data_IF_744324537920
#
_entry.id   IF_744324537920
#
_cell.length_a   1.000
_cell.length_b   1.000
_cell.length_c   1.000
_cell.angle_alpha   90.00
_cell.angle_beta   90.00
_cell.angle_gamma   90.00
#
_symmetry.space_group_name_H-M   'P 1'
#
loop_
_entity.id
_entity.type
_entity.pdbx_description
1 polymer ?
#
# COMPACT_ATOMS: atom_id res chain seq x y z
N UNK A 1 2.94 -31.23 -15.26
CA UNK A 1 4.12 -30.17 -15.30
C UNK A 1 3.23 -29.11 -14.65
N UNK A 2 3.87 -28.49 -14.16
CA UNK A 2 3.46 -27.20 -12.85
C UNK A 2 4.10 -26.01 -13.49
N UNK A 3 3.19 -25.26 -13.91
CA UNK A 3 3.15 -24.42 -14.74
C UNK A 3 2.69 -23.17 -14.04
N UNK A 4 3.68 -23.13 -12.61
CA UNK A 4 3.78 -21.48 -12.32
C UNK A 4 4.67 -20.91 -12.70
N UNK A 5 4.14 -19.74 -13.52
CA UNK A 5 5.06 -18.88 -14.08
C UNK A 5 5.28 -17.74 -12.90
N UNK A 6 6.22 -17.20 -13.31
CA UNK A 6 7.05 -15.75 -12.99
C UNK A 6 5.84 -14.82 -12.75
N UNK A 7 4.61 -14.71 -13.56
CA UNK A 7 3.45 -13.57 -12.93
C UNK A 7 3.05 -14.08 -11.69
N UNK A 8 2.95 -15.32 -11.12
CA UNK A 8 2.18 -15.77 -9.78
C UNK A 8 2.63 -15.43 -8.48
N UNK A 9 3.86 -16.04 -8.58
CA UNK A 9 4.67 -15.46 -7.39
C UNK A 9 5.01 -13.85 -7.25
N UNK A 10 4.92 -13.25 -8.48
CA UNK A 10 5.24 -11.82 -8.45
C UNK A 10 4.19 -11.09 -7.95
N UNK A 11 2.96 -11.25 -8.36
CA UNK A 11 1.67 -10.73 -7.88
C UNK A 11 1.29 -11.26 -6.43
N UNK A 12 1.84 -12.23 -6.02
CA UNK A 12 1.40 -12.48 -4.46
C UNK A 12 2.29 -11.72 -3.64
N UNK A 13 3.62 -11.63 -3.95
CA UNK A 13 4.33 -10.81 -3.64
C UNK A 13 4.38 -9.50 -3.60
N UNK A 14 3.98 -9.33 -4.76
CA UNK A 14 3.33 -7.41 -4.95
C UNK A 14 2.29 -6.83 -3.96
N UNK A 15 1.38 -7.78 -3.52
CA UNK A 15 -0.12 -7.47 -3.10
C UNK A 15 -0.07 -8.25 -1.76
N UNK A 16 1.11 -8.55 -0.90
CA UNK A 16 1.43 -9.29 0.37
C UNK A 16 2.73 -7.69 0.89
N UNK A 17 3.56 -7.25 -0.12
CA UNK A 17 4.57 -5.88 0.41
C UNK A 17 3.55 -4.77 0.19
N UNK A 18 2.68 -4.47 -0.58
CA UNK A 18 1.33 -3.46 -0.26
C UNK A 18 0.66 -3.35 0.64
N UNK A 19 0.13 -4.75 1.16
CA UNK A 19 -0.86 -4.86 2.35
C UNK A 19 0.15 -4.44 3.58
N UNK A 20 1.48 -5.14 3.77
CA UNK A 20 2.49 -5.40 4.49
C UNK A 20 3.05 -4.15 4.95
N UNK A 21 3.25 -3.25 4.06
CA UNK A 21 3.70 -1.57 4.02
C UNK A 21 2.82 -0.54 4.91
N UNK A 22 1.12 -0.98 4.51
CA UNK A 22 0.17 -0.17 5.13
C UNK A 22 -0.02 -0.91 6.67
N UNK A 23 0.01 -1.75 6.79
CA UNK A 23 0.19 -2.61 8.40
C UNK A 23 0.92 -2.60 8.86
N UNK A 24 2.60 -1.93 8.27
CA UNK A 24 3.01 -2.04 9.70
C UNK A 24 3.33 -0.24 9.94
N UNK A 25 2.90 0.09 8.66
CA UNK A 25 2.85 2.07 9.16
C UNK A 25 2.30 2.40 9.60
N UNK A 26 0.66 1.86 9.93
CA UNK A 26 -0.33 1.83 10.81
C UNK A 26 0.05 1.25 12.26
N UNK A 27 0.82 -0.05 12.30
CA UNK A 27 1.07 0.43 13.77
C UNK A 27 1.88 0.97 14.42
N UNK A 28 2.69 1.36 13.69
CA UNK A 28 4.14 2.81 14.13
C UNK A 28 3.11 3.88 14.08
N UNK A 29 2.43 4.28 13.20
CA UNK A 29 1.50 5.15 13.67
C UNK A 29 0.78 5.23 15.01
N UNK A 30 0.01 4.08 15.34
CA UNK A 30 -0.53 3.62 16.40
C UNK A 30 0.38 3.90 17.36
N UNK A 31 1.94 3.49 17.57
CA UNK A 31 2.32 3.43 18.73
C UNK A 31 3.26 4.83 19.01
N UNK A 32 3.39 5.65 17.80
CA UNK A 32 3.88 6.71 18.18
C UNK A 32 3.04 7.78 18.30
N UNK A 33 1.43 7.60 18.34
CA UNK A 33 0.13 8.22 18.36
C UNK A 33 0.07 9.49 17.69
N UNK A 34 0.36 8.96 16.49
CA UNK A 34 0.08 10.06 15.57
C UNK A 34 1.24 10.71 14.82
N UNK A 35 2.66 10.00 15.13
CA UNK A 35 3.98 10.66 14.66
C UNK A 35 4.50 9.96 13.23
N UNK A 36 3.56 9.43 13.17
CA UNK A 36 4.10 8.12 11.80
C UNK A 36 2.92 8.39 10.25
N UNK A 37 2.19 9.74 10.31
CA UNK A 37 0.25 9.61 9.56
C UNK A 37 1.29 9.58 8.09
N UNK A 38 2.44 10.62 7.96
CA UNK A 38 2.72 10.23 6.24
C UNK A 38 3.48 9.12 6.19
N UNK A 39 4.17 8.39 6.89
CA UNK A 39 4.04 6.96 6.47
C UNK A 39 3.21 6.45 5.89
N UNK A 40 1.91 6.06 6.60
CA UNK A 40 0.54 5.67 6.16
C UNK A 40 0.18 6.15 5.21
N UNK A 41 0.12 7.51 4.54
CA UNK A 41 -0.17 8.35 3.71
C UNK A 41 1.15 7.34 2.47
N UNK A 42 2.08 7.35 2.54
CA UNK A 42 3.07 6.90 1.42
C UNK A 42 2.74 5.35 1.52
N UNK A 43 2.57 4.66 2.52
CA UNK A 43 2.20 3.19 2.47
C UNK A 43 0.61 2.94 1.66
N UNK A 44 -0.46 3.49 1.72
CA UNK A 44 -1.82 3.73 0.92
C UNK A 44 -1.39 3.93 -0.45
N UNK A 45 -0.75 5.25 -0.78
CA UNK A 45 -0.63 5.83 -2.00
C UNK A 45 0.40 4.71 -2.93
N UNK A 46 1.46 3.99 -2.09
CA UNK A 46 2.43 3.28 -3.25
C UNK A 46 1.65 2.05 -3.12
N UNK A 47 0.97 1.44 -2.36
CA UNK A 47 -0.52 0.34 -2.45
C UNK A 47 -0.76 0.33 -3.61
N UNK A 48 -1.48 1.48 -3.95
CA UNK A 48 -2.20 1.22 -5.13
C UNK A 48 -1.73 0.75 -6.31
N UNK A 49 -0.78 1.74 -6.81
CA UNK A 49 0.07 0.72 -8.13
C UNK A 49 0.40 -0.57 -8.39
N UNK A 50 1.02 -0.93 -6.45
CA UNK A 50 1.59 -2.68 -6.53
C UNK A 50 0.65 -3.37 -6.52
N UNK A 51 -0.95 -2.82 -6.35
CA UNK A 51 -1.93 -4.06 -6.60
C UNK A 51 -2.11 -3.60 -7.95
N UNK A 52 -2.59 -2.42 -8.43
CA UNK A 52 -2.70 -2.72 -10.11
C UNK A 52 -1.72 -3.58 -10.78
N UNK A 53 -0.65 -3.68 -10.50
CA UNK A 53 0.31 -4.32 -11.39
C UNK A 53 0.31 -5.68 -11.24
N UNK A 54 -0.06 -6.19 -9.82
CA UNK A 54 -0.68 -7.62 -9.22
C UNK A 54 -1.49 -7.71 -9.88
N UNK A 55 -3.02 -6.92 -10.09
CA UNK A 55 -3.94 -7.79 -10.49
C UNK A 55 -3.90 -7.95 -12.66
N UNK A 56 -2.48 -6.94 -13.25
CA UNK A 56 -2.68 -6.97 -14.75
C UNK A 56 -1.88 -8.88 -14.93
N UNK A 57 -1.18 -8.83 -13.64
CA UNK A 57 -0.30 -10.18 -13.98
C UNK A 57 -0.91 -11.35 -13.75
N UNK A 58 -1.73 -11.03 -12.36
CA UNK A 58 -3.32 -12.25 -11.92
C UNK A 58 -4.32 -12.55 -13.42
N UNK A 59 -4.18 -11.31 -13.95
CA UNK A 59 -5.54 -11.09 -15.14
C UNK A 59 -4.90 -11.97 -16.52
N UNK A 60 -3.48 -11.68 -17.17
CA UNK A 60 -2.67 -12.31 -17.48
C UNK A 60 -2.49 -13.92 -17.21
N UNK A 61 -1.94 -14.38 -16.16
CA UNK A 61 -2.14 -15.69 -15.68
C UNK A 61 -3.40 -16.33 -16.07
N UNK A 62 -4.52 -15.96 -15.65
CA UNK A 62 -5.71 -16.58 -16.15
C UNK A 62 -6.26 -17.03 -17.38
N UNK A 63 -5.14 -16.32 -18.26
CA UNK A 63 -5.25 -16.78 -19.73
C UNK A 63 -6.81 -16.15 -20.28
N UNK A 64 -7.72 -16.12 -19.94
CA UNK A 64 -9.05 -15.49 -20.46
C UNK A 64 -9.09 -13.90 -19.80
N UNK A 65 -9.07 -13.14 -20.01
CA UNK A 65 -9.12 -11.47 -19.30
C UNK A 65 -10.23 -11.46 -19.42
N UNK A 66 -11.00 -11.15 -20.76
CA UNK A 66 -11.94 -10.70 -21.19
C UNK A 66 -12.99 -11.70 -20.32
N UNK A 67 -13.12 -12.37 -19.51
CA UNK A 67 -14.15 -13.05 -18.20
C UNK A 67 -13.37 -12.37 -17.31
N UNK A 68 -12.70 -11.89 -16.50
CA UNK A 68 -12.39 -11.31 -15.23
C UNK A 68 -13.37 -10.70 -14.30
N UNK A 69 -14.29 -10.09 -15.33
CA UNK A 69 -15.47 -8.96 -14.58
C UNK A 69 -16.24 -10.18 -13.79
N UNK A 70 -15.99 -11.23 -14.62
CA UNK A 70 -16.95 -12.56 -13.60
C UNK A 70 -17.04 -12.74 -12.39
N UNK A 71 -15.26 -12.79 -12.05
CA UNK A 71 -14.92 -12.92 -10.94
C UNK A 71 -15.61 -11.42 -9.58
N UNK A 72 -15.38 -10.46 -10.00
CA UNK A 72 -16.06 -9.02 -9.83
C UNK A 72 -17.71 -9.38 -9.18
N UNK A 73 -18.20 -10.20 -10.12
CA UNK A 73 -19.65 -10.07 -10.19
C UNK A 73 -20.55 -11.45 -9.33
N UNK A 74 -19.79 -12.80 -9.79
CA UNK A 74 -20.23 -13.55 -8.90
C UNK A 74 -19.70 -13.89 -7.85
N UNK A 75 -20.23 -13.21 -6.63
CA UNK A 75 -19.92 -13.49 -5.04
C UNK A 75 -19.55 -15.16 -4.65
N UNK A 76 -18.92 -15.55 -4.81
CA UNK A 76 -19.56 -16.94 -4.57
C UNK A 76 -18.29 -17.17 -3.10
N UNK A 77 -18.37 -17.36 -1.85
CA UNK A 77 -17.87 -17.30 -0.99
C UNK A 77 -17.39 -18.67 -0.31
N UNK A 78 -17.56 -19.62 -1.78
CA UNK A 78 -16.79 -20.98 -1.18
C UNK A 78 -16.03 -21.20 -2.42
N UNK A 79 -15.68 -20.27 -2.81
CA UNK A 79 -14.57 -20.61 -3.69
C UNK A 79 -13.44 -19.15 -3.19
N UNK A 80 -12.32 -19.78 -3.16
CA UNK A 80 -11.19 -19.06 -2.26
C UNK A 80 -10.93 -17.75 -2.92
N UNK A 81 -10.90 -18.14 -4.51
CA UNK A 81 -10.23 -17.30 -5.41
C UNK A 81 -11.35 -15.70 -5.83
N UNK A 82 -12.56 -16.17 -5.76
CA UNK A 82 -13.73 -15.22 -5.51
C UNK A 82 -13.87 -14.18 -3.92
N UNK A 83 -13.35 -15.10 -3.23
CA UNK A 83 -13.42 -14.32 -1.92
C UNK A 83 -11.78 -13.31 -1.62
N UNK A 84 -10.90 -13.43 -2.67
CA UNK A 84 -9.54 -13.21 -2.59
C UNK A 84 -10.02 -11.66 -3.46
N UNK A 85 -10.88 -11.75 -4.51
CA UNK A 85 -10.96 -10.88 -5.47
C UNK A 85 -11.95 -9.69 -5.07
N UNK A 86 -12.52 -10.18 -4.29
CA UNK A 86 -13.58 -8.82 -3.08
C UNK A 86 -12.44 -8.58 -2.25
N UNK A 87 -11.53 -9.15 -1.34
CA UNK A 87 -10.73 -8.72 -0.06
C UNK A 87 -9.88 -7.49 -0.59
N UNK A 88 -9.75 -8.03 -1.91
CA UNK A 88 -8.56 -7.08 -2.43
C UNK A 88 -8.96 -5.75 -3.57
N UNK A 89 -10.52 -5.92 -3.69
CA UNK A 89 -11.23 -4.83 -4.58
C UNK A 89 -11.60 -4.43 -3.36
N UNK A 90 -11.85 -4.42 -2.48
CA UNK A 90 -12.50 -3.43 -0.95
C UNK A 90 -11.46 -3.21 -0.69
N UNK A 91 -10.06 -3.65 -0.37
CA UNK A 91 -8.91 -3.01 0.15
C UNK A 91 -8.18 -1.78 -0.91
N UNK A 92 -7.95 -2.13 -2.12
CA UNK A 92 -7.83 -1.15 -3.00
C UNK A 92 -8.73 0.26 -3.27
N UNK A 93 -10.15 -0.18 -3.07
CA UNK A 93 -11.55 1.04 -3.37
C UNK A 93 -10.83 1.99 -1.58
N UNK A 94 -10.82 1.28 -0.78
CA UNK A 94 -10.49 1.93 0.81
C UNK A 94 -9.27 2.82 0.58
N UNK A 95 -8.19 2.19 0.34
CA UNK A 95 -7.05 3.17 0.08
C UNK A 95 -7.61 4.25 -1.14
N UNK A 96 -8.03 4.01 -2.10
CA UNK A 96 -8.52 5.08 -3.19
C UNK A 96 -9.05 6.06 -2.92
N UNK A 97 -10.37 5.90 -1.58
CA UNK A 97 -10.89 6.84 -1.21
C UNK A 97 -10.34 7.51 -0.36
N UNK A 98 -9.45 7.02 0.82
CA UNK A 98 -8.70 7.68 1.88
C UNK A 98 -7.61 8.98 0.74
N UNK A 99 -7.08 8.30 0.09
CA UNK A 99 -6.12 8.95 -1.09
C UNK A 99 -7.21 10.10 -1.71
N UNK A 100 -8.28 10.01 -1.91
CA UNK A 100 -8.98 11.44 -2.50
C UNK A 100 -9.00 12.37 -1.37
N UNK A 101 -9.57 11.74 -0.04
CA UNK A 101 -9.36 12.34 1.22
C UNK A 101 -8.88 13.40 1.49
N UNK A 102 -7.54 12.76 1.93
CA UNK A 102 -6.51 13.33 1.73
C UNK A 102 -6.24 14.17 0.93
N UNK A 103 -5.96 14.15 -0.54
CA UNK A 103 -6.10 15.17 -1.45
C UNK A 103 -7.06 16.43 -1.28
N UNK A 104 -8.05 16.14 -1.23
CA UNK A 104 -9.35 17.44 -0.77
C UNK A 104 -8.89 18.01 0.15
N UNK A 105 -8.09 17.77 1.56
CA UNK A 105 -8.08 18.32 2.39
C UNK A 105 -7.69 19.48 2.05
N UNK A 106 -6.77 20.17 1.50
CA UNK A 106 -6.25 21.18 1.14
C UNK A 106 -7.38 22.07 0.73
N UNK A 107 -7.96 22.11 -0.21
CA UNK A 107 -8.98 22.95 -1.05
C UNK A 107 -10.04 23.15 -0.34
N UNK A 108 -10.56 21.95 0.72
CA UNK A 108 -11.86 21.97 1.67
C UNK A 108 -11.18 22.55 2.41
N UNK A 109 -10.06 22.78 3.00
CA UNK A 109 -9.39 23.83 4.25
C UNK A 109 -9.66 25.37 3.38
N UNK A 110 -9.28 25.63 2.29
CA UNK A 110 -9.71 26.61 1.84
C UNK A 110 -11.00 27.29 1.64
N UNK A 111 -11.97 26.59 1.54
CA UNK A 111 -13.22 26.75 0.36
C UNK A 111 -14.33 26.17 1.20
N UNK A 112 -14.20 24.92 2.59
CA UNK A 112 -15.57 25.20 3.03
C UNK A 112 -15.38 25.07 4.47
N UNK A 113 -16.65 24.80 5.72
CA UNK A 113 -16.71 24.84 6.95
C UNK A 113 -15.26 24.36 7.55
N UNK A 114 -15.08 24.43 8.97
CA UNK A 114 -14.47 23.74 10.11
C UNK A 114 -14.82 22.27 9.87
N UNK A 115 -16.14 22.54 9.90
CA UNK A 115 -17.17 21.11 10.47
C UNK A 115 -16.84 20.19 9.66
N UNK A 116 -16.55 20.45 7.82
CA UNK A 116 -16.74 19.61 7.18
C UNK A 116 -15.29 18.81 6.48
N UNK A 117 -14.21 19.88 7.16
CA UNK A 117 -12.87 18.78 7.18
C UNK A 117 -12.74 18.21 8.36
N UNK A 118 -13.30 18.51 9.64
CA UNK A 118 -12.96 17.71 10.83
C UNK A 118 -14.16 16.36 10.34
N UNK A 119 -15.04 16.28 9.77
CA UNK A 119 -15.95 15.28 9.23
C UNK A 119 -14.69 14.19 7.94
N UNK A 120 -14.04 14.66 7.03
CA UNK A 120 -13.21 14.35 6.49
C UNK A 120 -12.13 13.65 6.98
N UNK A 121 -11.75 14.28 8.04
CA UNK A 121 -10.10 13.60 8.78
C UNK A 121 -11.02 12.41 9.66
N UNK A 122 -12.30 12.55 10.45
CA UNK A 122 -13.11 11.66 10.79
C UNK A 122 -13.24 10.60 10.26
N UNK A 123 -13.51 10.54 8.69
CA UNK A 123 -13.87 9.05 7.37
C UNK A 123 -12.41 8.85 7.44
N UNK A 124 -11.31 9.85 7.46
CA UNK A 124 -10.43 8.73 6.90
C UNK A 124 -9.48 8.06 8.18
N UNK A 125 -9.64 8.26 9.37
CA UNK A 125 -9.50 7.59 10.58
C UNK A 125 -10.37 6.39 10.67
N UNK A 126 -11.69 6.51 10.39
CA UNK A 126 -12.13 5.24 10.53
C UNK A 126 -11.86 4.17 9.31
N UNK A 127 -11.92 4.43 8.20
CA UNK A 127 -11.29 4.03 7.12
C UNK A 127 -10.17 3.69 7.29
N UNK A 128 -8.78 4.27 8.02
CA UNK A 128 -7.81 3.56 8.47
C UNK A 128 -7.92 2.17 9.18
N UNK A 129 -9.18 2.21 9.90
CA UNK A 129 -8.90 0.91 11.10
C UNK A 129 -9.73 -0.39 9.76
N UNK A 130 -10.31 0.05 9.08
CA UNK A 130 -11.08 -1.05 7.96
C UNK A 130 -9.68 -1.09 7.20
N UNK A 131 -9.21 -0.49 6.33
CA UNK A 131 -7.93 -0.94 5.46
C UNK A 131 -6.65 -1.92 6.65
N UNK A 132 -6.49 -1.52 7.82
CA UNK A 132 -6.11 -2.49 8.54
C UNK A 132 -6.58 -3.50 8.13
N UNK A 133 -7.71 -4.02 8.89
CA UNK A 133 -8.43 -5.81 8.38
C UNK A 133 -8.06 -5.97 7.19
N UNK A 134 -8.85 -5.33 6.57
CA UNK A 134 -8.46 -5.85 4.62
C UNK A 134 -7.25 -5.75 4.38
N UNK A 135 -5.93 -5.07 4.92
CA UNK A 135 -4.50 -5.16 4.54
C UNK A 135 -4.15 -6.90 5.55
N UNK A 136 -4.87 -6.97 6.72
CA UNK A 136 -4.22 -8.49 7.05
C UNK A 136 -4.96 -9.57 6.52
N UNK A 137 -6.19 -9.44 5.93
CA UNK A 137 -6.65 -10.19 4.96
C UNK A 137 -5.70 -10.48 3.67
N UNK A 138 -5.38 -9.44 2.72
CA UNK A 138 -4.68 -9.67 1.88
C UNK A 138 -3.52 -10.68 2.09
N UNK A 139 -3.02 -10.27 3.37
CA UNK A 139 -1.77 -11.13 3.42
C UNK A 139 -2.03 -12.41 3.72
N UNK A 140 -2.95 -12.58 4.60
CA UNK A 140 -3.43 -14.06 5.25
C UNK A 140 -3.79 -15.05 4.19
N UNK A 141 -5.23 -14.85 3.68
CA UNK A 141 -5.39 -14.75 2.20
C UNK A 141 -5.18 -16.13 1.35
N UNK A 142 -3.87 -15.34 0.81
CA UNK A 142 -2.48 -15.86 0.16
C UNK A 142 -2.23 -17.41 0.47
N UNK A 143 -2.13 -17.54 1.91
CA UNK A 143 -1.17 -18.39 2.47
C UNK A 143 -2.63 -19.28 2.34
N UNK A 144 -4.00 -19.22 2.87
CA UNK A 144 -5.17 -19.55 2.75
C UNK A 144 -5.66 -20.38 1.39
N UNK A 145 -5.12 -19.82 0.39
CA UNK A 145 -5.45 -20.27 -1.03
C UNK A 145 -4.30 -21.17 -1.57
N UNK A 146 -3.49 -21.32 -0.89
CA UNK A 146 -2.50 -21.97 -0.83
C UNK A 146 -2.43 -23.52 -0.20
N UNK A 147 -2.95 -23.46 0.92
CA UNK A 147 -3.39 -24.28 1.99
C UNK A 147 -4.45 -24.88 1.63
N UNK A 148 -5.25 -24.35 1.03
CA UNK A 148 -6.69 -25.11 0.25
C UNK A 148 -6.41 -25.84 -1.44
N UNK A 149 -5.49 -26.08 -1.67
CA UNK A 149 -5.35 -25.82 -2.88
C UNK A 149 -4.51 -27.85 -3.22
N UNK A 150 -5.15 -27.92 -3.93
CA UNK A 150 -4.53 -29.90 -4.03
C UNK A 150 -3.34 -30.05 -4.35
N UNK A 151 -2.39 -29.15 -3.68
CA UNK A 151 -0.62 -29.48 -3.79
C UNK A 151 -0.19 -30.05 -2.81
N UNK A 152 0.48 -31.56 -2.71
CA UNK A 152 0.79 -31.95 -1.67
C UNK A 152 1.88 -31.43 -0.80
N UNK A 153 2.69 -30.54 -1.35
CA UNK A 153 3.72 -29.46 -0.88
C UNK A 153 3.10 -28.73 0.39
N UNK A 154 1.98 -28.43 0.34
CA UNK A 154 1.54 -27.31 1.03
C UNK A 154 -0.19 -27.44 1.15
N UNK A 155 -0.87 -28.63 0.84
CA UNK A 155 -2.13 -28.86 0.92
C UNK A 155 -2.14 -29.19 2.50
N UNK A 156 -3.27 -29.03 3.55
CA UNK A 156 -3.44 -28.85 4.41
C UNK A 156 -1.99 -28.38 5.83
N UNK A 157 -1.48 -27.11 5.47
CA UNK A 157 -0.35 -26.67 6.25
C UNK A 157 -1.12 -25.34 7.04
N UNK A 158 -1.60 -25.38 8.00
CA UNK A 158 -2.09 -24.76 8.97
C UNK A 158 -1.18 -23.53 9.55
N UNK A 159 -0.11 -23.44 9.13
CA UNK A 159 1.03 -22.70 9.29
C UNK A 159 1.12 -21.44 7.94
N UNK A 160 0.73 -21.96 7.04
CA UNK A 160 0.97 -20.95 5.51
C UNK A 160 0.07 -19.66 5.78
N UNK A 161 -0.64 -19.21 6.23
CA UNK A 161 -1.48 -17.83 6.40
C UNK A 161 -0.13 -17.05 7.18
N UNK A 162 0.20 -18.01 8.51
CA UNK A 162 0.82 -17.06 9.07
C UNK A 162 2.36 -16.63 9.04
N UNK A 163 2.68 -17.73 7.84
CA UNK A 163 4.02 -17.75 7.09
C UNK A 163 4.08 -16.62 6.55
N UNK A 164 2.97 -16.64 5.73
CA UNK A 164 2.78 -15.10 4.79
C UNK A 164 2.22 -13.76 4.84
N UNK A 165 1.97 -13.62 6.47
CA UNK A 165 1.68 -12.32 7.09
C UNK A 165 3.38 -11.82 7.52
N UNK A 166 3.95 -12.98 8.33
CA UNK A 166 5.59 -12.42 8.43
C UNK A 166 6.08 -12.28 7.28
N UNK A 167 6.16 -12.90 6.44
CA UNK A 167 6.64 -12.55 5.21
C UNK A 167 6.51 -10.73 4.24
N UNK A 168 5.06 -10.92 4.65
CA UNK A 168 4.96 -9.64 4.17
C UNK A 168 4.93 -8.40 4.54
N UNK A 169 4.97 -8.97 5.90
CA UNK A 169 5.14 -7.44 7.52
C UNK A 169 6.65 -7.34 6.99
N UNK A 170 7.96 -8.24 6.73
CA UNK A 170 8.98 -8.19 6.63
C UNK A 170 9.24 -7.03 5.20
N UNK A 171 8.77 -7.70 4.03
CA UNK A 171 8.67 -6.78 2.30
C UNK A 171 8.19 -5.56 2.65
N UNK A 172 6.81 -4.90 3.42
CA UNK A 172 6.32 -4.10 3.68
C UNK A 172 7.20 -3.57 4.39
N UNK A 173 8.03 -3.99 5.23
CA UNK A 173 9.19 -2.88 6.37
C UNK A 173 10.11 -2.45 5.05
N UNK A 174 10.90 -3.27 4.40
CA UNK A 174 11.72 -3.04 3.53
C UNK A 174 11.21 -1.47 2.25
N UNK A 175 10.39 -1.77 1.97
CA UNK A 175 9.41 -1.10 1.30
C UNK A 175 9.48 0.46 1.87
N UNK A 176 8.78 0.40 3.03
CA UNK A 176 8.51 1.65 3.90
C UNK A 176 10.19 2.50 4.37
N UNK A 177 11.56 1.88 4.33
CA UNK A 177 12.59 2.15 4.57
C UNK A 177 13.14 2.61 3.22
N UNK A 178 12.76 2.36 2.18
CA UNK A 178 13.57 2.54 1.19
C UNK A 178 12.54 4.00 0.75
N UNK A 179 11.30 3.93 0.71
CA UNK A 179 10.37 5.10 0.62
C UNK A 179 10.90 6.27 1.46
N UNK A 180 10.88 5.49 2.44
CA UNK A 180 12.07 7.16 3.64
C UNK A 180 13.24 7.76 3.59
N UNK A 181 13.98 6.80 2.64
CA UNK A 181 15.41 7.35 2.47
C UNK A 181 15.24 8.28 1.29
N UNK A 182 14.22 7.77 0.43
CA UNK A 182 14.38 8.70 -1.12
C UNK A 182 13.89 9.59 -0.50
N UNK A 183 12.91 9.59 0.32
CA UNK A 183 11.82 10.90 0.31
C UNK A 183 13.04 11.65 1.36
N UNK A 184 13.85 11.55 2.45
CA UNK A 184 14.43 12.30 3.13
C UNK A 184 15.87 12.67 1.63
N UNK A 185 16.21 11.98 0.96
CA UNK A 185 16.97 12.15 -0.10
C UNK A 185 17.13 13.34 -0.92
N UNK A 186 15.75 13.35 -1.29
CA UNK A 186 14.83 14.29 -2.45
C UNK A 186 14.73 15.85 -1.45
N UNK A 187 14.40 15.35 -0.27
CA UNK A 187 14.11 16.79 0.47
C UNK A 187 15.20 17.56 0.50
N UNK A 188 16.73 16.79 0.99
CA UNK A 188 17.81 17.27 1.21
C UNK A 188 18.89 17.77 -0.15
N UNK A 189 18.22 16.95 -1.40
CA UNK A 189 18.71 17.92 -2.84
C UNK A 189 17.96 18.98 -2.99
N UNK A 190 16.60 18.77 -2.94
CA UNK A 190 16.27 20.45 -3.21
C UNK A 190 16.52 21.34 -2.24
N UNK A 191 16.66 20.91 -0.73
CA UNK A 191 17.64 22.20 -0.03
C UNK A 191 18.74 22.86 -0.57
N UNK A 192 19.51 21.74 -0.64
CA UNK A 192 20.73 21.92 -1.78
C UNK A 192 21.21 22.72 -2.29
N UNK A 193 19.97 22.37 -3.63
CA UNK A 193 19.93 23.04 -5.01
C UNK A 193 19.26 24.45 -4.76
N UNK A 194 17.95 25.20 -3.89
CA UNK A 194 17.55 25.90 -3.77
C UNK A 194 18.77 26.34 -2.69
N UNK A 195 19.30 26.52 -1.93
CA UNK A 195 20.47 27.21 -1.53
C UNK A 195 21.46 27.34 -2.31
N UNK A 196 21.88 26.67 -3.33
CA UNK A 196 22.73 27.12 -4.86
C UNK A 196 22.31 28.03 -5.20
N UNK A 197 20.79 27.96 -5.73
CA UNK A 197 20.59 28.85 -6.45
C UNK A 197 20.15 30.37 -5.70
N UNK A 198 20.21 30.49 -4.39
CA UNK A 198 20.36 31.35 -4.08
C UNK A 198 21.88 32.00 -3.23
N UNK A 199 22.24 30.97 -3.56
CA UNK A 199 23.45 31.61 -3.23
C UNK A 199 24.07 32.31 -4.53
N UNK A 200 23.65 31.81 -5.77
CA UNK A 200 23.79 31.90 -7.03
C UNK A 200 23.47 33.77 -7.48
N UNK A 201 21.86 33.23 -7.14
CA UNK A 201 21.27 34.78 -7.47
C UNK A 201 21.41 35.85 -6.77
N UNK A 202 21.93 36.01 -5.47
CA UNK A 202 22.49 36.94 -4.33
C UNK A 202 24.47 36.86 -4.56
N UNK A 203 24.82 36.56 -4.83
CA UNK A 203 26.24 36.65 -5.18
C UNK A 203 27.26 36.26 -3.80
N UNK A 204 26.26 35.73 -3.06
CA UNK A 204 26.86 35.56 -1.52
C UNK A 204 28.34 34.77 -1.36
N UNK A 205 29.18 34.23 -2.63
CA UNK A 205 30.49 33.78 -2.61
C UNK A 205 31.52 34.71 -2.09
N UNK A 206 31.17 35.72 -1.49
CA UNK A 206 32.69 36.74 -0.69
C UNK A 206 32.01 37.12 0.74
N UNK A 207 31.34 36.10 1.80
CA UNK A 207 31.23 36.57 3.10
C UNK A 207 31.74 35.80 3.67
N UNK A 208 33.31 35.38 3.40
CA UNK A 208 34.04 34.53 4.44
C UNK A 208 35.58 34.93 4.70
N UNK A 209 35.54 36.46 4.21
CA UNK A 209 37.07 36.83 4.26
C UNK A 209 36.88 37.88 4.92
N UNK A 210 35.92 38.47 5.69
CA UNK A 210 35.11 39.67 6.45
C UNK A 210 35.00 39.47 7.61
N UNK A 211 35.35 38.36 8.57
CA UNK A 211 35.20 38.73 10.23
C UNK A 211 36.13 37.66 10.38
#
# INVERSE_FOLDING_TARGET
MINWGAPIWIYLWLAGMAGGAYFVAFLDDLFTRGGSRQLVRWATVLGIPLAVIGVILLVIDLGHPIRFWHLLVAFRVLSPMSLGSWILLVWVGIAVIMTILWWSEQPLALMASEGTVRSARRATRFLSWFELIFSVLVMAYTGVLLATSNLPLWAGTVLLPSLFVASAASTGVALLIITSVTANTIDKGELKLAIGLVKMRFGLTKLKSAI
#
